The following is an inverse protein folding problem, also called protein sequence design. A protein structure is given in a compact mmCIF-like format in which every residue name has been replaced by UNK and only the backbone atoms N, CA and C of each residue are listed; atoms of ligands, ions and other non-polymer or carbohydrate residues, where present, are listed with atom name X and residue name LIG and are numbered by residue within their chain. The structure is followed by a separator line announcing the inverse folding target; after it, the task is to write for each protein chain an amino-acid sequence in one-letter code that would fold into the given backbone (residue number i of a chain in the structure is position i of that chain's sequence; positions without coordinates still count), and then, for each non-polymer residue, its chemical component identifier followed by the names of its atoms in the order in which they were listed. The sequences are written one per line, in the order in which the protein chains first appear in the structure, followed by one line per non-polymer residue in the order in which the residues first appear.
data_IF_023507754054
#
_entry.id   IF_023507754054
#
_cell.length_a   1.000
_cell.length_b   1.000
_cell.length_c   1.000
_cell.angle_alpha   90.00
_cell.angle_beta   90.00
_cell.angle_gamma   90.00
#
_symmetry.space_group_name_H-M   'P 1'
#
loop_
_entity.id
_entity.type
_entity.pdbx_description
1 polymer ?
#
# COMPACT_ATOMS: atom_id res chain seq x y z
N UNK A 1 35.26 26.81 11.88
CA UNK A 1 33.86 26.75 12.34
C UNK A 1 32.99 25.85 11.75
N UNK A 2 32.54 24.88 12.17
CA UNK A 2 31.80 24.21 11.69
C UNK A 2 30.56 24.55 12.41
N UNK A 3 29.49 24.56 11.88
CA UNK A 3 28.05 24.79 11.92
C UNK A 3 27.86 23.57 12.46
N UNK A 4 27.17 23.11 13.43
CA UNK A 4 26.47 22.01 13.95
C UNK A 4 24.64 22.30 13.15
N UNK A 5 24.71 21.33 12.05
CA UNK A 5 23.25 21.47 11.79
C UNK A 5 22.22 20.66 12.88
N UNK A 6 21.40 21.54 13.53
CA UNK A 6 20.67 20.78 14.47
C UNK A 6 19.49 20.31 13.99
N UNK A 7 19.59 18.96 13.36
CA UNK A 7 18.07 18.32 13.62
C UNK A 7 17.26 18.25 14.30
N UNK A 8 16.12 19.53 13.98
CA UNK A 8 15.05 19.35 14.40
C UNK A 8 14.23 17.98 14.46
N UNK A 9 14.38 17.82 15.63
CA UNK A 9 13.21 16.63 16.06
C UNK A 9 12.07 17.01 15.43
N UNK A 10 11.16 16.52 14.20
CA UNK A 10 10.09 16.93 13.82
C UNK A 10 9.01 16.22 14.79
N UNK A 11 8.39 17.13 15.41
CA UNK A 11 7.32 16.18 16.20
C UNK A 11 6.33 14.87 15.48
N UNK A 12 6.21 13.65 16.60
CA UNK A 12 5.58 12.63 15.62
C UNK A 12 4.10 13.11 15.80
N UNK A 13 3.25 12.67 14.86
CA UNK A 13 1.98 12.45 14.23
C UNK A 13 1.23 11.66 15.23
N UNK A 14 0.61 11.76 16.52
CA UNK A 14 -0.15 10.94 17.13
C UNK A 14 -1.42 10.94 16.25
N UNK A 15 -1.74 9.15 15.98
CA UNK A 15 -3.62 9.13 15.31
C UNK A 15 -4.59 9.51 16.93
N UNK A 16 -4.68 10.07 17.58
CA UNK A 16 -5.53 10.28 18.55
C UNK A 16 -6.93 10.77 18.86
N UNK A 17 -7.70 10.36 19.30
CA UNK A 17 -9.17 11.10 19.08
C UNK A 17 -9.14 12.42 18.93
N UNK A 18 -8.50 13.82 19.18
CA UNK A 18 -8.17 14.79 18.08
C UNK A 18 -8.34 14.52 16.58
N UNK A 19 -7.14 14.14 16.04
CA UNK A 19 -6.80 14.11 15.11
C UNK A 19 -8.01 13.44 14.47
N UNK A 20 -8.50 12.12 14.80
CA UNK A 20 -9.58 11.59 14.12
C UNK A 20 -10.97 12.29 14.04
N UNK A 21 -10.91 13.69 14.81
CA UNK A 21 -12.05 13.95 14.88
C UNK A 21 -11.99 15.54 13.71
N UNK A 22 -10.64 15.86 13.89
CA UNK A 22 -10.34 16.64 12.89
C UNK A 22 -10.31 16.28 11.16
N UNK A 23 -10.08 14.96 10.94
CA UNK A 23 -9.93 14.38 9.90
C UNK A 23 -10.95 14.22 9.43
N UNK A 24 -12.00 13.41 10.17
CA UNK A 24 -13.24 13.39 9.64
C UNK A 24 -13.70 14.87 8.76
N UNK A 25 -13.64 15.69 10.17
CA UNK A 25 -14.04 17.05 9.88
C UNK A 25 -13.63 17.76 8.58
N UNK A 26 -12.53 17.56 8.38
CA UNK A 26 -11.68 18.62 7.41
C UNK A 26 -10.84 18.00 5.96
N UNK A 27 -11.42 16.45 6.39
CA UNK A 27 -10.50 15.98 4.91
C UNK A 27 -10.94 14.59 4.11
N UNK A 28 -11.80 13.97 5.13
CA UNK A 28 -12.43 12.13 4.69
C UNK A 28 -13.48 12.80 3.86
N UNK A 29 -13.68 12.24 2.42
CA UNK A 29 -14.12 12.14 1.45
C UNK A 29 -14.42 13.99 0.78
N UNK A 30 -13.27 14.59 1.10
CA UNK A 30 -13.16 15.88 1.01
C UNK A 30 -11.46 16.53 -0.19
N UNK A 31 -10.94 15.78 0.79
CA UNK A 31 -9.46 16.05 0.05
C UNK A 31 -8.20 15.09 0.90
N UNK A 32 -7.01 14.39 0.20
CA UNK A 32 -6.18 13.91 0.49
C UNK A 32 -5.28 14.61 1.61
N UNK A 33 -4.51 14.01 2.30
CA UNK A 33 -4.24 14.49 3.06
C UNK A 33 -2.54 13.65 3.47
N UNK A 34 -1.41 14.32 3.22
CA UNK A 34 0.07 13.45 3.60
C UNK A 34 0.19 14.04 4.81
N UNK A 35 0.62 13.03 5.95
CA UNK A 35 1.51 13.03 7.11
C UNK A 35 2.69 12.82 7.36
N UNK A 36 3.63 13.11 8.26
CA UNK A 36 4.84 12.61 8.44
C UNK A 36 5.25 12.32 9.60
N UNK A 37 6.16 11.36 9.81
CA UNK A 37 6.68 11.01 11.12
C UNK A 37 5.03 10.19 11.69
N UNK A 38 4.32 9.49 11.31
CA UNK A 38 2.91 8.82 12.16
C UNK A 38 3.34 7.63 13.04
N UNK A 39 3.11 7.87 13.92
CA UNK A 39 3.06 6.63 14.79
C UNK A 39 1.55 5.73 14.94
N UNK A 40 1.78 4.42 14.25
CA UNK A 40 0.70 3.54 14.59
C UNK A 40 1.05 2.18 15.01
N UNK A 41 0.11 1.30 15.15
CA UNK A 41 0.36 -0.12 15.47
C UNK A 41 0.69 -0.09 14.42
N UNK A 42 -0.14 0.13 13.08
CA UNK A 42 0.26 -0.80 12.08
C UNK A 42 1.62 -0.90 11.29
N UNK A 43 2.10 0.48 11.74
CA UNK A 43 3.78 1.06 10.76
C UNK A 43 4.86 0.82 11.95
N UNK A 44 4.75 -0.52 12.90
CA UNK A 44 5.60 -1.28 14.05
C UNK A 44 5.73 -1.91 13.65
N UNK A 45 4.97 -2.76 12.96
CA UNK A 45 5.81 -3.65 11.83
C UNK A 45 7.01 -3.53 11.11
N UNK A 46 7.80 -4.54 11.41
CA UNK A 46 9.22 -4.60 10.95
C UNK A 46 9.20 -5.49 9.68
N UNK A 47 10.28 -5.06 8.80
CA UNK A 47 10.39 -5.62 7.50
C UNK A 47 10.71 -6.95 7.60
N UNK A 48 10.56 -7.94 8.50
CA UNK A 48 10.64 -9.00 9.11
C UNK A 48 9.61 -9.56 9.42
N UNK A 49 8.85 -8.99 10.08
CA UNK A 49 7.37 -9.66 10.42
C UNK A 49 6.27 -9.67 9.14
N UNK A 50 6.96 -8.52 8.48
CA UNK A 50 6.12 -8.45 7.20
C UNK A 50 6.59 -9.63 6.18
N UNK A 51 7.88 -9.99 5.97
CA UNK A 51 8.32 -10.92 5.17
C UNK A 51 7.76 -12.41 5.43
N UNK A 52 7.47 -12.33 6.94
CA UNK A 52 7.42 -13.55 7.47
C UNK A 52 5.97 -13.97 7.37
N UNK A 53 5.02 -12.83 7.30
CA UNK A 53 3.42 -12.91 6.95
C UNK A 53 3.33 -13.11 5.27
N UNK A 54 4.08 -12.81 4.73
CA UNK A 54 4.24 -12.63 3.06
C UNK A 54 4.35 -14.49 2.93
N UNK A 55 5.58 -15.02 3.30
CA UNK A 55 6.01 -16.43 3.37
C UNK A 55 4.54 -17.30 4.08
N UNK A 56 4.30 -16.98 4.95
CA UNK A 56 3.05 -18.09 5.46
C UNK A 56 2.02 -18.36 4.40
N UNK A 57 1.57 -17.03 3.69
CA UNK A 57 0.53 -16.56 3.13
C UNK A 57 0.69 -17.23 1.85
N UNK A 58 2.16 -16.84 1.13
CA UNK A 58 2.43 -17.94 0.04
C UNK A 58 2.71 -18.89 -0.04
N UNK A 59 2.92 -19.79 1.08
CA UNK A 59 2.63 -21.09 1.96
C UNK A 59 1.47 -22.15 1.46
N UNK A 60 0.26 -20.87 2.15
CA UNK A 60 -1.25 -21.81 2.18
C UNK A 60 -1.57 -21.30 0.50
N UNK A 61 -1.08 -20.51 0.35
CA UNK A 61 -1.44 -20.13 -1.44
C UNK A 61 -1.19 -21.53 -2.04
N UNK A 62 -0.08 -22.52 -2.32
CA UNK A 62 0.71 -23.27 -2.75
C UNK A 62 0.50 -24.25 -2.64
N UNK A 63 -0.26 -24.59 -0.77
CA UNK A 63 -0.89 -25.70 -0.23
C UNK A 63 -2.24 -25.70 -1.07
N UNK A 64 -3.28 -24.81 -1.28
CA UNK A 64 -4.55 -24.84 -1.24
C UNK A 64 -4.41 -24.76 -3.14
N UNK A 65 -3.41 -24.55 -3.78
CA UNK A 65 -3.25 -24.35 -5.60
C UNK A 65 -4.16 -23.30 -5.71
N UNK A 66 -4.11 -22.37 -5.25
CA UNK A 66 -5.22 -20.79 -5.13
C UNK A 66 -4.32 -19.59 -4.60
N UNK A 67 -3.86 -18.89 -5.74
CA UNK A 67 -3.07 -17.72 -5.46
C UNK A 67 -3.94 -16.36 -5.25
N UNK A 68 -5.42 -16.66 -5.34
CA UNK A 68 -6.49 -15.50 -5.25
C UNK A 68 -5.62 -13.93 -4.60
N UNK A 69 -5.21 -14.23 -3.55
CA UNK A 69 -4.97 -13.14 -2.74
C UNK A 69 -3.73 -12.31 -3.35
N UNK A 70 -3.14 -12.92 -4.16
CA UNK A 70 -1.85 -12.28 -4.80
C UNK A 70 -2.17 -11.95 -6.36
N UNK A 71 -1.15 -11.40 -6.54
CA UNK A 71 -1.31 -10.71 -8.40
C UNK A 71 -0.16 -10.75 -8.04
N UNK A 72 0.58 -10.98 -9.66
CA UNK A 72 2.34 -9.95 -10.28
C UNK A 72 1.80 -9.41 -11.57
N UNK A 73 2.86 -8.65 -11.21
CA UNK A 73 2.59 -7.90 -12.59
C UNK A 73 4.25 -7.83 -13.17
N UNK A 74 4.50 -7.81 -14.56
CA UNK A 74 5.75 -7.57 -15.35
C UNK A 74 5.70 -6.94 -16.16
N UNK A 75 6.45 -5.66 -16.43
CA UNK A 75 6.02 -4.83 -17.89
C UNK A 75 4.64 -4.36 -17.94
N UNK A 76 3.88 -4.40 -16.98
CA UNK A 76 2.21 -3.91 -16.97
C UNK A 76 1.31 -5.13 -17.36
N UNK A 77 2.14 -6.40 -17.32
CA UNK A 77 1.28 -6.94 -18.27
C UNK A 77 0.86 -7.90 -16.61
N UNK A 78 -0.20 -8.62 -16.20
CA UNK A 78 -0.50 -9.24 -15.28
C UNK A 78 -0.45 -10.65 -15.39
N UNK A 79 0.30 -11.32 -14.63
CA UNK A 79 0.61 -13.11 -14.80
C UNK A 79 -1.00 -13.60 -14.23
N UNK A 80 -0.62 -14.58 -14.85
CA UNK A 80 -1.53 -16.02 -14.91
C UNK A 80 -1.66 -16.74 -13.50
N UNK A 81 -2.46 -17.53 -12.90
CA UNK A 81 -2.36 -18.31 -11.51
C UNK A 81 -0.91 -19.08 -11.53
N UNK A 82 -0.89 -19.80 -11.95
CA UNK A 82 0.64 -20.62 -12.71
C UNK A 82 1.76 -19.88 -12.12
N UNK A 83 2.02 -18.65 -12.90
CA UNK A 83 2.93 -18.09 -12.80
C UNK A 83 2.93 -17.19 -11.89
N UNK A 84 1.42 -16.84 -11.08
CA UNK A 84 1.92 -15.95 -9.68
C UNK A 84 2.49 -17.18 -8.74
N UNK A 85 2.25 -18.34 -8.65
CA UNK A 85 2.43 -19.26 -7.59
C UNK A 85 4.01 -19.44 -8.02
N UNK A 86 4.60 -19.56 -9.27
CA UNK A 86 5.85 -20.01 -8.89
C UNK A 86 6.47 -18.32 -8.45
N UNK A 87 6.16 -17.30 -8.06
CA UNK A 87 6.87 -16.56 -8.47
C UNK A 87 6.65 -15.68 -6.28
N UNK A 88 5.45 -16.12 -5.93
CA UNK A 88 5.96 -15.87 -4.77
C UNK A 88 6.80 -16.09 -3.61
N UNK A 89 6.73 -15.15 -2.79
CA UNK A 89 8.01 -15.16 -1.88
C UNK A 89 7.95 -16.72 -1.15
N UNK A 90 9.51 -17.19 -0.84
CA UNK A 90 9.55 -18.34 0.33
C UNK A 90 10.79 -18.31 0.89
N UNK A 91 10.49 -18.57 2.17
CA UNK A 91 11.38 -18.69 3.17
C UNK A 91 12.68 -18.72 2.73
N UNK A 92 13.35 -19.38 1.90
CA UNK A 92 14.95 -18.97 1.02
C UNK A 92 15.55 -17.43 0.64
N UNK A 93 14.43 -16.71 0.22
CA UNK A 93 14.48 -15.51 0.13
C UNK A 93 15.12 -14.72 1.74
N UNK A 94 14.93 -15.45 2.74
CA UNK A 94 15.18 -14.98 3.75
C UNK A 94 14.82 -13.31 4.46
N UNK A 95 14.30 -12.61 3.25
CA UNK A 95 13.74 -11.34 3.72
C UNK A 95 12.80 -10.38 2.49
N UNK A 96 11.99 -9.34 2.49
CA UNK A 96 11.89 -8.56 1.58
C UNK A 96 12.77 -8.63 0.77
N UNK A 97 13.82 -8.09 0.78
CA UNK A 97 14.97 -7.23 0.48
C UNK A 97 15.70 -8.89 -0.55
N UNK A 98 15.94 -9.76 -0.15
CA UNK A 98 16.33 -11.09 -0.20
C UNK A 98 15.10 -11.58 -2.00
N UNK A 99 13.87 -11.56 -1.59
CA UNK A 99 12.67 -11.65 -2.54
C UNK A 99 13.11 -10.49 -3.27
N UNK A 100 13.05 -9.35 -3.52
CA UNK A 100 13.17 -8.05 -4.14
C UNK A 100 14.92 -8.77 -5.26
N UNK A 101 15.41 -9.05 -4.94
CA UNK A 101 16.44 -9.33 -5.47
C UNK A 101 16.37 -10.58 -6.42
N UNK A 102 15.85 -11.79 -5.45
CA UNK A 102 15.72 -13.03 -6.55
C UNK A 102 14.46 -12.66 -7.68
N UNK A 103 13.28 -11.43 -7.67
CA UNK A 103 12.48 -11.19 -8.16
C UNK A 103 13.20 -10.03 -9.94
N UNK A 104 13.92 -9.46 -9.20
CA UNK A 104 14.53 -8.23 -9.84
C UNK A 104 15.55 -8.75 -11.31
N UNK A 105 16.02 -10.20 -10.55
CA UNK A 105 17.29 -10.97 -11.86
C UNK A 105 16.73 -11.41 -12.65
N UNK A 106 15.01 -11.49 -12.31
CA UNK A 106 14.21 -11.79 -13.26
C UNK A 106 13.38 -10.94 -14.15
N UNK A 107 12.88 -10.36 -13.58
CA UNK A 107 11.67 -9.49 -13.88
C UNK A 107 12.66 -7.94 -13.76
N UNK A 108 13.13 -6.96 -15.14
CA UNK A 108 13.49 -5.80 -14.65
C UNK A 108 12.55 -4.88 -14.37
N UNK A 109 11.10 -5.25 -14.43
CA UNK A 109 9.87 -4.08 -13.85
C UNK A 109 9.15 -5.05 -13.25
N UNK A 110 8.32 -5.09 -12.11
CA UNK A 110 7.94 -6.18 -11.14
C UNK A 110 7.09 -5.08 -10.57
N UNK A 111 5.79 -5.79 -10.51
CA UNK A 111 4.84 -5.43 -9.10
C UNK A 111 4.42 -6.73 -8.22
N UNK A 112 4.49 -6.98 -6.94
CA UNK A 112 3.51 -8.00 -6.31
C UNK A 112 2.66 -6.92 -5.55
N UNK A 113 1.71 -7.34 -5.44
CA UNK A 113 -0.07 -7.21 -5.02
C UNK A 113 -0.30 -8.24 -4.00
N UNK A 114 -0.23 -8.19 -2.61
CA UNK A 114 -1.16 -9.19 -1.68
C UNK A 114 -2.07 -8.51 -1.11
N UNK A 115 -3.10 -8.90 -1.25
CA UNK A 115 -4.49 -8.67 -0.51
C UNK A 115 -4.63 -9.06 0.51
N UNK A 116 -5.06 -8.42 1.82
CA UNK A 116 -5.80 -9.17 2.86
C UNK A 116 -4.21 -9.54 3.65
N UNK A 117 -3.24 -9.26 3.77
CA UNK A 117 -2.01 -9.67 4.14
C UNK A 117 -1.77 -10.27 5.60
N UNK A 118 -3.07 -9.51 6.39
CA UNK A 118 -3.14 -9.87 7.76
C UNK A 118 -4.31 -11.19 8.30
N UNK A 119 -4.62 -11.62 7.30
CA UNK A 119 -6.20 -12.76 7.37
C UNK A 119 -5.09 -14.34 7.85
N UNK A 120 -3.81 -14.01 7.65
CA UNK A 120 -3.46 -15.41 7.92
C UNK A 120 -2.78 -14.95 9.71
N UNK A 121 -2.80 -13.97 10.54
CA UNK A 121 -2.37 -14.08 11.64
C UNK A 121 -3.43 -13.20 12.35
N UNK A 122 -4.27 -13.53 13.69
CA UNK A 122 -5.39 -12.58 13.76
C UNK A 122 -4.46 -12.02 14.64
N UNK A 123 -3.58 -12.47 15.50
CA UNK A 123 -3.07 -11.27 16.35
C UNK A 123 -2.48 -10.09 15.85
N UNK A 124 -2.26 -10.29 14.45
CA UNK A 124 -1.79 -9.31 13.26
C UNK A 124 -2.50 -8.64 13.02
N UNK A 125 -3.98 -9.22 12.79
CA UNK A 125 -5.58 -8.87 12.51
C UNK A 125 -6.13 -7.57 13.32
N UNK A 126 -5.51 -7.59 14.70
CA UNK A 126 -6.03 -6.57 15.42
C UNK A 126 -5.73 -5.20 15.16
N UNK A 127 -4.48 -5.57 14.86
CA UNK A 127 -3.80 -4.08 14.24
C UNK A 127 -4.84 -3.05 13.65
N UNK A 128 -5.31 -3.84 12.43
CA UNK A 128 -6.14 -3.40 11.48
C UNK A 128 -7.64 -2.99 11.97
N UNK A 129 -7.77 -3.92 13.05
CA UNK A 129 -9.17 -3.46 13.78
C UNK A 129 -9.13 -2.22 14.71
N UNK A 130 -7.65 -1.86 15.07
CA UNK A 130 -7.28 -0.67 16.07
C UNK A 130 -7.74 0.53 15.54
N UNK A 131 -6.99 0.22 14.20
CA UNK A 131 -6.97 1.87 13.81
C UNK A 131 -7.96 1.88 13.00
N UNK A 132 -8.18 0.97 12.36
CA UNK A 132 -10.41 1.09 12.00
C UNK A 132 -11.22 1.70 12.79
N UNK A 133 -11.23 0.95 13.98
CA UNK A 133 -12.24 1.46 15.11
C UNK A 133 -12.05 2.85 15.60
N UNK A 134 -10.63 3.50 15.79
CA UNK A 134 -10.19 4.86 15.50
C UNK A 134 -11.01 5.87 15.07
N UNK A 135 -11.39 5.28 13.60
CA UNK A 135 -11.74 6.06 12.29
C UNK A 135 -12.98 6.30 12.44
N UNK A 136 -13.57 4.59 12.55
CA UNK A 136 -15.11 4.26 12.02
C UNK A 136 -15.83 5.12 13.47
N UNK A 137 -15.30 5.52 14.45
CA UNK A 137 -16.23 6.58 15.29
C UNK A 137 -16.21 7.61 15.14
N UNK A 138 -15.55 8.19 13.99
CA UNK A 138 -15.76 9.81 13.80
C UNK A 138 -16.45 9.71 12.60
N UNK A 139 -16.52 8.31 11.21
CA UNK A 139 -16.39 8.35 10.12
C UNK A 139 -17.92 7.41 9.89
N UNK A 140 -18.00 6.78 10.60
CA UNK A 140 -19.06 5.66 10.50
C UNK A 140 -18.88 4.21 10.16
N UNK A 141 -19.19 3.51 10.15
CA UNK A 141 -18.75 1.81 9.49
C UNK A 141 -19.25 2.00 8.11
N UNK A 142 -17.97 1.37 7.61
CA UNK A 142 -18.09 1.51 5.89
C UNK A 142 -19.21 0.26 5.67
N UNK A 143 -19.94 0.29 4.08
CA UNK A 143 -20.65 -1.16 3.54
C UNK A 143 -20.04 -2.04 3.24
N UNK A 144 -18.39 -2.37 3.48
CA UNK A 144 -18.27 -3.60 3.06
C UNK A 144 -16.94 -3.46 4.66
N UNK A 145 -16.08 -4.47 4.50
CA UNK A 145 -15.21 -5.04 4.98
C UNK A 145 -13.92 -3.72 4.83
N UNK A 146 -13.25 -3.49 5.66
CA UNK A 146 -11.61 -3.28 5.67
C UNK A 146 -10.44 -4.03 5.52
N UNK A 147 -9.91 -3.53 4.36
CA UNK A 147 -8.43 -4.98 4.02
C UNK A 147 -7.24 -4.06 4.24
N UNK A 148 -6.35 -5.10 4.77
CA UNK A 148 -4.58 -4.70 4.29
C UNK A 148 -4.12 -4.95 3.25
N UNK A 149 -3.76 -4.52 2.22
CA UNK A 149 -3.10 -5.07 1.06
C UNK A 149 -1.53 -4.51 1.02
N UNK A 150 -0.37 -4.89 0.68
CA UNK A 150 0.74 -5.19 0.23
C UNK A 150 1.11 -4.71 -1.12
N UNK A 151 2.07 -4.04 -1.60
CA UNK A 151 2.93 -3.63 -2.40
C UNK A 151 4.24 -4.13 -2.78
N UNK A 152 4.99 -4.86 -3.40
CA UNK A 152 6.05 -4.90 -3.19
C UNK A 152 6.84 -4.94 -5.21
N UNK A 153 8.26 -3.94 -5.42
CA UNK A 153 8.29 -3.92 -6.68
C UNK A 153 9.34 -3.20 -6.88
N UNK A 154 9.40 -2.75 -7.94
CA UNK A 154 10.18 -2.02 -8.94
C UNK A 154 9.89 -1.32 -9.67
N UNK A 155 8.49 -1.39 -10.09
CA UNK A 155 7.42 -0.84 -10.85
C UNK A 155 7.83 0.68 -11.18
N UNK A 156 7.98 1.20 -12.10
CA UNK A 156 8.27 2.79 -12.66
C UNK A 156 6.71 3.33 -12.36
N UNK A 157 5.72 2.68 -12.70
CA UNK A 157 4.59 2.85 -12.68
C UNK A 157 3.88 1.77 -12.44
N UNK A 158 2.45 2.43 -11.30
CA UNK A 158 1.89 1.31 -11.20
C UNK A 158 0.99 0.49 -12.53
N UNK A 159 0.62 -0.86 -12.15
CA UNK A 159 0.09 -1.35 -13.32
C UNK A 159 -1.46 -1.22 -13.34
N UNK A 160 -1.99 -0.48 -13.47
CA UNK A 160 -3.20 -0.42 -13.07
C UNK A 160 -3.53 0.75 -13.41
N UNK A 161 -2.68 1.80 -14.34
CA UNK A 161 -2.58 3.15 -14.63
C UNK A 161 -2.95 4.34 -13.99
N UNK A 162 -4.01 5.34 -14.17
CA UNK A 162 -4.47 6.35 -13.96
C UNK A 162 -5.84 5.75 -12.98
N UNK A 163 -6.46 5.99 -11.75
CA UNK A 163 -7.96 5.31 -11.87
C UNK A 163 -8.58 5.70 -10.39
N UNK A 164 -9.82 5.35 -10.35
CA UNK A 164 -10.79 5.98 -9.12
C UNK A 164 -10.54 4.45 -8.06
N UNK A 165 -10.24 4.21 -6.87
CA UNK A 165 -10.68 3.39 -6.21
C UNK A 165 -12.37 3.40 -5.63
N UNK A 166 -12.64 2.64 -5.27
CA UNK A 166 -14.27 2.25 -4.93
C UNK A 166 -14.37 2.54 -2.96
N UNK A 167 -12.96 2.85 -2.63
CA UNK A 167 -13.37 3.21 -1.10
C UNK A 167 -11.89 4.06 -1.05
N UNK A 168 -11.75 4.69 0.43
CA UNK A 168 -11.12 5.07 1.37
C UNK A 168 -9.44 4.65 1.10
N UNK A 169 -8.32 5.51 0.67
CA UNK A 169 -7.09 4.40 0.61
C UNK A 169 -6.47 5.48 1.74
N UNK A 170 -5.58 4.29 2.98
CA UNK A 170 -4.53 4.90 3.50
C UNK A 170 -3.60 4.39 3.13
N UNK A 171 -2.32 5.09 3.09
CA UNK A 171 -1.07 4.20 2.02
C UNK A 171 -0.15 4.56 3.19
N UNK A 172 0.92 3.40 3.59
CA UNK A 172 1.82 3.29 4.09
C UNK A 172 3.16 3.24 4.17
N UNK A 173 4.21 4.26 3.01
CA UNK A 173 5.25 3.31 2.72
C UNK A 173 6.66 2.93 3.75
N UNK A 174 6.26 1.65 3.45
CA UNK A 174 7.07 0.80 4.43
C UNK A 174 9.05 1.45 4.19
N UNK A 175 9.03 0.72 2.86
CA UNK A 175 10.64 1.22 2.11
C UNK A 175 10.25 1.58 1.15
N UNK A 176 11.59 2.32 0.37
CA UNK A 176 11.90 3.04 -0.61
C UNK A 176 11.10 4.38 -0.82
N UNK A 177 10.76 4.65 -2.19
CA UNK A 177 10.02 6.41 -2.36
C UNK A 177 8.77 5.83 -3.30
N UNK A 178 7.74 6.24 -3.19
CA UNK A 178 6.26 5.78 -3.83
C UNK A 178 5.65 7.34 -4.19
N UNK A 179 6.05 8.12 -5.65
CA UNK A 179 4.95 9.25 -5.84
C UNK A 179 3.57 9.29 -6.33
N UNK A 180 2.76 9.82 -5.33
CA UNK A 180 0.95 9.65 -5.68
C UNK A 180 1.14 10.97 -6.20
N UNK A 181 0.11 11.01 -7.29
CA UNK A 181 -0.18 11.76 -8.14
C UNK A 181 -2.07 11.93 -8.32
N UNK A 182 -2.59 12.94 -7.82
CA UNK A 182 -4.10 13.10 -7.38
C UNK A 182 -4.24 13.90 -8.39
N UNK A 183 -5.48 13.39 -8.76
CA UNK A 183 -6.56 14.65 -9.64
C UNK A 183 -7.76 14.76 -8.78
N UNK A 184 -8.14 16.10 -8.96
CA UNK A 184 -9.30 16.75 -8.28
C UNK A 184 -10.87 15.62 -8.96
N UNK A 185 -11.73 15.36 -8.25
CA UNK A 185 -12.63 14.41 -9.09
C UNK A 185 -13.26 14.85 -10.37
N UNK A 186 -13.28 16.31 -10.06
CA UNK A 186 -14.15 16.92 -11.04
C UNK A 186 -13.04 17.47 -12.55
N UNK A 187 -11.92 17.41 -12.22
CA UNK A 187 -11.02 16.70 -13.26
C UNK A 187 -11.49 15.73 -13.75
N UNK A 188 -11.11 15.12 -13.20
CA UNK A 188 -11.15 13.40 -13.76
C UNK A 188 -12.90 13.30 -14.53
N UNK A 189 -13.78 14.17 -14.03
CA UNK A 189 -14.96 13.41 -14.73
C UNK A 189 -14.75 14.67 -16.00
N UNK A 190 -14.10 15.29 -16.76
CA UNK A 190 -13.96 16.52 -17.58
C UNK A 190 -12.85 15.58 -18.76
N UNK A 191 -12.12 14.70 -18.19
CA UNK A 191 -11.22 14.12 -18.40
C UNK A 191 -11.13 12.80 -18.55
N UNK A 192 -12.39 12.15 -19.35
CA UNK A 192 -12.39 10.43 -19.09
C UNK A 192 -11.45 9.68 -19.53
N UNK A 193 -10.36 10.23 -20.56
CA UNK A 193 -9.38 9.94 -21.24
C UNK A 193 -8.25 9.51 -20.28
N UNK A 194 -8.48 10.01 -18.93
CA UNK A 194 -7.28 9.56 -17.57
C UNK A 194 -7.58 8.27 -16.85
N UNK A 195 -8.60 7.73 -17.29
CA UNK A 195 -9.28 6.34 -16.98
C UNK A 195 -8.58 5.67 -17.20
N UNK A 196 -7.70 4.84 -16.53
CA UNK A 196 -6.68 3.47 -17.32
C UNK A 196 -6.09 3.82 -17.98
N UNK A 197 -5.39 5.33 -18.01
CA UNK A 197 -4.35 5.57 -18.82
C UNK A 197 -2.53 5.44 -18.33
N UNK A 198 -1.93 5.17 -18.96
CA UNK A 198 -0.78 5.26 -18.53
C UNK A 198 0.17 6.60 -18.90
N UNK A 199 -0.68 7.49 -20.41
CA UNK A 199 -0.36 8.40 -20.79
C UNK A 199 -0.59 9.84 -20.17
N UNK A 200 -0.54 9.80 -18.97
CA UNK A 200 -0.98 11.43 -18.36
C UNK A 200 -0.18 12.39 -18.36
N UNK A 201 1.13 12.31 -19.23
CA UNK A 201 1.86 13.78 -19.07
C UNK A 201 1.28 14.99 -19.55
N UNK A 202 0.37 15.05 -20.63
CA UNK A 202 -0.48 16.38 -20.48
C UNK A 202 -1.37 16.87 -19.66
N UNK A 203 -1.21 16.37 -18.22
CA UNK A 203 -2.10 15.79 -17.30
C UNK A 203 -1.63 16.29 -16.13
N UNK A 204 -0.11 16.53 -16.10
CA UNK A 204 0.46 16.43 -15.14
C UNK A 204 -0.01 18.08 -13.95
N UNK A 205 0.43 18.91 -14.88
CA UNK A 205 0.36 20.30 -13.95
C UNK A 205 -1.20 20.41 -13.55
N UNK A 206 -2.08 19.54 -13.31
CA UNK A 206 -3.64 19.64 -12.76
C UNK A 206 -3.53 18.81 -11.80
N UNK A 207 -2.42 18.05 -11.34
CA UNK A 207 -2.02 16.93 -10.37
C UNK A 207 -1.24 17.26 -8.54
#
# INVERSE_FOLDING_TARGET
MAQKLQKSRSKSTLLDQKFWSHFAKSYWEKKSLHLKNVKSGLLEMSDSEIFDLLVLYADHCREMNDPSGFKFYTDGIKADEEQVLEVLPEATDKSLLGYHKRMNSLFPDYCLVCDELLQVNLKKQHLLTDFTDDLYRHVGFPNRFSEMGLYLGNYKKTPFGVHVDSCGVFSFPVSGLKKFRLWPAAYGEKHPELDRTFNYEKHKKHS
#
